data_IF_007573631364
#
_entry.id   IF_007573631364
#
_cell.length_a   1.000
_cell.length_b   1.000
_cell.length_c   1.000
_cell.angle_alpha   90.00
_cell.angle_beta   90.00
_cell.angle_gamma   90.00
#
_symmetry.space_group_name_H-M   'P 1'
#
loop_
_entity.id
_entity.type
_entity.pdbx_description
1 polymer ?
#
# COMPACT_ATOMS: atom_id res chain seq x y z
N UNK A 1 5.57 13.29 24.54
CA UNK A 1 4.73 14.04 23.68
C UNK A 1 4.88 13.81 21.99
N UNK A 2 6.48 13.99 21.84
CA UNK A 2 7.56 14.12 20.62
C UNK A 2 7.14 12.82 19.93
N UNK A 3 7.16 11.83 20.12
CA UNK A 3 7.02 10.55 19.12
C UNK A 3 5.68 10.75 18.51
N UNK A 4 4.46 11.10 19.22
CA UNK A 4 3.00 10.95 18.32
C UNK A 4 3.17 12.37 17.17
N UNK A 5 3.57 13.30 17.63
CA UNK A 5 4.37 14.69 16.72
C UNK A 5 4.60 14.14 15.23
N UNK A 6 5.48 13.26 15.72
CA UNK A 6 6.36 12.66 14.37
C UNK A 6 6.03 11.60 14.12
N UNK A 7 5.49 10.54 14.73
CA UNK A 7 4.79 9.51 13.97
C UNK A 7 3.76 9.69 13.18
N UNK A 8 2.44 10.25 13.78
CA UNK A 8 1.18 10.57 13.06
C UNK A 8 1.34 11.58 11.46
N UNK A 9 1.80 12.42 11.19
CA UNK A 9 2.91 12.88 10.40
C UNK A 9 2.80 12.12 9.16
N UNK A 10 4.13 11.30 9.62
CA UNK A 10 4.55 10.25 8.58
C UNK A 10 3.83 9.09 8.25
N UNK A 11 3.16 8.93 8.88
CA UNK A 11 1.76 7.71 8.96
C UNK A 11 0.69 8.03 8.23
N UNK A 12 0.47 9.33 8.21
CA UNK A 12 -0.67 9.88 7.37
C UNK A 12 -0.01 10.36 5.98
N UNK A 13 0.97 10.46 5.76
CA UNK A 13 1.82 10.90 4.34
C UNK A 13 2.13 9.44 3.75
N UNK A 14 2.42 8.64 4.16
CA UNK A 14 2.53 7.25 4.49
C UNK A 14 1.62 7.01 3.38
N UNK A 15 0.58 6.49 4.32
CA UNK A 15 -0.95 5.73 3.97
C UNK A 15 -1.32 6.59 2.72
N UNK A 16 -1.55 8.24 2.91
CA UNK A 16 -2.31 8.54 1.48
C UNK A 16 -0.89 8.26 0.53
N UNK A 17 0.21 8.14 0.79
CA UNK A 17 1.02 8.24 -0.84
C UNK A 17 0.90 6.52 -0.83
N UNK A 18 0.54 5.70 -0.67
CA UNK A 18 0.49 4.27 -0.64
C UNK A 18 -0.71 4.07 -1.68
N UNK A 19 -2.13 4.84 -1.39
CA UNK A 19 -3.07 5.04 -1.72
C UNK A 19 -3.25 5.69 -2.98
N UNK A 20 -2.29 6.84 -3.36
CA UNK A 20 -2.23 7.25 -4.02
C UNK A 20 -1.10 7.14 -5.28
N UNK A 21 -0.38 6.24 -4.86
CA UNK A 21 0.45 5.55 -5.69
C UNK A 21 -0.81 4.30 -6.23
N UNK A 22 -1.68 3.39 -5.77
CA UNK A 22 -2.18 1.99 -6.02
C UNK A 22 -3.17 3.30 -7.21
N UNK A 23 -3.63 3.87 -7.09
CA UNK A 23 -4.52 4.78 -8.02
C UNK A 23 -3.80 5.08 -9.08
N UNK A 24 -3.12 6.10 -8.79
CA UNK A 24 -1.90 6.20 -10.19
C UNK A 24 -1.56 5.03 -10.57
N UNK A 25 -0.93 3.95 -10.39
CA UNK A 25 -0.52 2.75 -11.41
C UNK A 25 -1.41 2.15 -12.12
N UNK A 26 -3.00 1.87 -11.25
CA UNK A 26 -4.13 1.34 -11.77
C UNK A 26 -4.47 2.19 -12.81
N UNK A 27 -4.73 3.77 -12.91
CA UNK A 27 -5.06 4.03 -14.00
C UNK A 27 -4.05 4.69 -15.07
N UNK A 28 -2.68 3.92 -15.00
CA UNK A 28 -2.24 3.83 -16.21
C UNK A 28 -0.93 5.50 -15.54
N UNK A 29 -1.02 5.83 -14.76
CA UNK A 29 -0.12 7.69 -14.63
C UNK A 29 1.01 7.23 -13.90
N UNK A 30 1.52 6.09 -13.71
CA UNK A 30 2.64 6.02 -13.76
C UNK A 30 3.95 5.06 -14.52
N UNK A 31 3.15 4.66 -15.27
CA UNK A 31 3.52 3.68 -16.52
C UNK A 31 4.39 2.51 -15.73
N UNK A 32 4.62 1.80 -16.72
CA UNK A 32 6.20 0.90 -16.25
C UNK A 32 7.18 1.38 -15.98
N UNK A 33 7.65 0.99 -14.61
CA UNK A 33 9.12 2.07 -13.95
C UNK A 33 9.95 1.21 -12.98
N UNK A 34 10.91 1.18 -12.92
CA UNK A 34 11.66 0.62 -11.81
C UNK A 34 11.63 0.72 -10.53
N UNK A 35 10.92 1.81 -10.19
CA UNK A 35 10.55 2.75 -8.82
C UNK A 35 9.93 2.42 -8.07
N UNK A 36 8.27 2.22 -8.63
CA UNK A 36 7.26 2.19 -7.84
C UNK A 36 6.38 1.07 -8.62
N UNK A 37 5.55 0.41 -7.88
CA UNK A 37 4.83 -0.57 -8.11
C UNK A 37 4.96 -2.06 -7.84
N UNK A 38 4.29 -3.45 -8.55
CA UNK A 38 4.59 -4.44 -8.59
C UNK A 38 5.55 -4.97 -9.81
N UNK A 39 6.71 -4.93 -9.35
CA UNK A 39 7.82 -4.92 -10.20
C UNK A 39 8.56 -6.89 -10.65
N UNK A 40 7.68 -7.37 -10.67
CA UNK A 40 7.51 -9.03 -11.15
C UNK A 40 8.29 -9.18 -12.89
N UNK A 41 8.90 -10.23 -13.05
CA UNK A 41 9.21 -10.40 -14.78
C UNK A 41 7.63 -10.62 -15.50
N UNK A 42 6.98 -10.41 -14.79
CA UNK A 42 5.56 -11.13 -15.76
C UNK A 42 4.24 -9.70 -15.79
N UNK A 43 5.07 -9.29 -14.28
CA UNK A 43 4.26 -7.54 -14.57
C UNK A 43 4.79 -6.22 -15.45
N UNK A 44 6.02 -6.71 -15.73
CA UNK A 44 7.09 -5.77 -16.39
C UNK A 44 6.86 -6.42 -17.49
N UNK A 45 6.42 -7.30 -18.05
CA UNK A 45 6.51 -7.64 -19.45
C UNK A 45 6.09 -6.97 -20.64
N UNK A 46 4.54 -6.21 -20.40
CA UNK A 46 3.89 -5.31 -21.08
C UNK A 46 3.25 -4.07 -20.34
N UNK A 47 3.03 -3.05 -20.97
CA UNK A 47 1.90 -1.83 -20.22
C UNK A 47 0.53 -2.59 -19.93
N UNK A 48 0.34 -3.71 -20.48
CA UNK A 48 -0.80 -3.95 -20.63
C UNK A 48 -0.90 -4.93 -19.40
N UNK A 49 0.56 -6.06 -18.90
CA UNK A 49 0.66 -6.69 -18.01
C UNK A 49 0.57 -5.90 -16.67
N UNK A 50 1.42 -5.01 -16.74
CA UNK A 50 1.58 -3.87 -15.79
C UNK A 50 0.13 -3.15 -15.69
N UNK A 51 -0.79 -2.93 -16.47
CA UNK A 51 -2.12 -2.19 -15.70
C UNK A 51 -2.89 -3.31 -15.17
N UNK A 52 -3.06 -3.93 -15.84
CA UNK A 52 -4.04 -5.55 -15.18
C UNK A 52 -3.67 -5.81 -14.15
N UNK A 53 -1.93 -5.79 -13.48
CA UNK A 53 -1.78 -6.01 -12.09
C UNK A 53 -2.03 -5.28 -11.34
N UNK A 54 -1.62 -3.87 -11.67
CA UNK A 54 -2.01 -2.47 -11.09
C UNK A 54 -3.57 -2.41 -10.37
N UNK A 55 -4.37 -2.78 -11.53
CA UNK A 55 -5.89 -2.63 -11.17
C UNK A 55 -6.23 -3.77 -10.14
N UNK A 56 -5.78 -4.92 -10.23
CA UNK A 56 -6.13 -6.17 -9.39
C UNK A 56 -5.42 -5.56 -8.48
N UNK A 57 -4.33 -5.05 -8.28
CA UNK A 57 -3.87 -4.86 -6.35
C UNK A 57 -3.99 -4.14 -6.25
N UNK A 58 -5.22 -3.03 -7.05
CA UNK A 58 -5.32 -1.41 -6.07
C UNK A 58 -6.23 -1.22 -5.35
N UNK A 59 -7.35 -2.57 -5.16
CA UNK A 59 -8.24 -2.22 -3.75
C UNK A 59 -7.62 -2.81 -2.58
N UNK A 60 -7.20 -3.82 -2.68
CA UNK A 60 -6.30 -4.48 -1.04
C UNK A 60 -5.31 -3.37 -0.94
N UNK A 61 -4.38 -2.90 -1.94
CA UNK A 61 -3.01 -1.84 -1.32
C UNK A 61 -3.99 -0.76 -0.68
N UNK A 62 -5.25 -0.03 -1.27
CA UNK A 62 -6.05 0.98 -0.58
C UNK A 62 -6.71 0.46 0.87
N UNK A 63 -6.82 -0.47 1.00
CA UNK A 63 -7.25 -1.09 2.01
C UNK A 63 -6.51 -0.82 3.00
N UNK A 64 -4.64 -1.60 3.12
CA UNK A 64 -3.74 -1.00 3.92
C UNK A 64 -3.35 0.30 3.86
N UNK A 65 -3.35 1.05 3.11
CA UNK A 65 -2.80 2.65 3.42
C UNK A 65 -4.32 3.39 4.02
N UNK A 66 -5.65 2.76 4.14
CA UNK A 66 -6.47 3.43 4.74
C UNK A 66 -6.37 2.97 6.14
N UNK A 67 -5.88 1.69 6.26
CA UNK A 67 -5.53 0.80 7.69
C UNK A 67 -4.90 1.84 8.65
N UNK A 68 -3.62 2.21 7.52
CA UNK A 68 -2.65 2.88 7.99
C UNK A 68 -2.94 4.31 9.01
N UNK A 69 -3.61 4.95 8.10
CA UNK A 69 -4.70 6.30 8.36
C UNK A 69 -5.10 5.88 9.63
N UNK A 70 -5.97 5.16 9.93
CA UNK A 70 -7.02 4.68 10.78
C UNK A 70 -6.08 4.68 12.11
N UNK A 71 -4.84 4.02 11.82
CA UNK A 71 -4.23 3.60 13.04
C UNK A 71 -3.70 5.14 13.70
N UNK A 72 -3.78 6.31 13.09
CA UNK A 72 -3.34 7.17 13.74
C UNK A 72 -4.26 8.14 14.75
N UNK A 73 -5.63 7.71 14.97
CA UNK A 73 -6.55 8.23 15.80
C UNK A 73 -6.05 7.87 17.06
N UNK A 74 -5.54 6.07 16.86
CA UNK A 74 -5.11 5.69 18.04
C UNK A 74 -3.85 6.36 18.98
N UNK A 75 -3.08 6.78 17.81
CA UNK A 75 -2.02 7.59 18.27
C UNK A 75 -2.09 8.43 18.81
N UNK A 76 -3.03 9.46 18.50
CA UNK A 76 -3.28 11.17 19.17
C UNK A 76 -3.92 10.66 20.29
N UNK A 77 -4.72 9.59 20.16
CA UNK A 77 -6.37 9.57 21.16
C UNK A 77 -5.44 8.53 22.33
N UNK A 78 -4.37 7.80 22.68
CA UNK A 78 -3.99 7.01 23.32
C UNK A 78 -3.13 7.53 24.58
N UNK A 79 -3.37 7.07 25.87
CA UNK A 79 -2.56 7.54 27.05
C UNK A 79 -1.54 7.22 27.02
N UNK A 80 -1.37 5.75 27.17
CA UNK A 80 0.16 5.10 26.85
C UNK A 80 0.83 4.87 25.72
N UNK A 81 2.14 4.98 25.98
CA UNK A 81 3.30 4.77 24.99
C UNK A 81 3.04 3.72 24.21
N UNK A 82 2.78 2.40 25.22
CA UNK A 82 2.77 0.59 24.35
C UNK A 82 1.46 0.75 23.17
N UNK A 83 0.35 1.57 23.75
CA UNK A 83 -0.82 1.22 22.92
C UNK A 83 -0.13 2.06 21.33
N UNK A 84 0.22 3.30 21.59
CA UNK A 84 1.04 3.99 20.29
C UNK A 84 1.77 2.77 19.33
N UNK A 85 2.02 2.26 20.38
CA UNK A 85 3.63 1.26 19.31
C UNK A 85 2.45 -0.25 18.70
N UNK A 86 1.99 -0.67 19.99
CA UNK A 86 0.61 -1.61 19.52
C UNK A 86 0.00 -1.06 17.70
N UNK A 87 -0.32 -0.14 18.13
CA UNK A 87 -1.43 0.22 17.22
C UNK A 87 -0.77 0.19 15.49
N UNK A 88 1.15 1.04 15.88
CA UNK A 88 1.68 1.31 15.03
C UNK A 88 2.60 -0.30 13.84
N UNK A 89 2.65 -1.03 15.10
CA UNK A 89 2.60 -2.43 14.53
C UNK A 89 1.59 -3.10 14.24
N UNK A 90 0.46 -3.34 14.23
CA UNK A 90 -1.19 -3.59 13.70
C UNK A 90 -0.94 -3.43 12.52
N UNK A 91 -0.44 -1.88 12.56
CA UNK A 91 -0.94 -0.91 10.91
C UNK A 91 0.23 -1.19 10.22
N UNK A 92 1.28 -1.53 10.41
CA UNK A 92 2.07 -1.69 9.71
C UNK A 92 2.16 -3.41 9.14
N UNK A 93 1.96 -4.32 9.76
CA UNK A 93 1.86 -5.46 9.72
C UNK A 93 0.09 -5.89 8.44
N UNK A 94 -0.79 -5.11 8.75
CA UNK A 94 -1.73 -5.07 7.77
C UNK A 94 -1.72 -4.58 6.93
N UNK A 95 -0.91 -3.28 6.62
CA UNK A 95 -0.80 -2.44 5.35
C UNK A 95 0.45 -3.33 4.42
N UNK A 96 1.30 -4.17 5.43
CA UNK A 96 1.94 -4.60 4.48
C UNK A 96 1.49 -6.07 3.85
N UNK A 97 0.72 -7.15 4.75
CA UNK A 97 -0.62 -8.16 4.58
C UNK A 97 -0.87 -7.68 3.14
N UNK A 98 -1.76 -6.65 3.46
CA UNK A 98 -2.72 -6.32 1.86
C UNK A 98 -2.10 -5.58 1.02
N UNK A 99 -0.37 -5.27 0.89
CA UNK A 99 0.47 -4.92 -0.28
C UNK A 99 0.98 -6.61 -0.62
N UNK A 100 1.16 -7.07 0.14
CA UNK A 100 2.05 -8.62 -0.21
C UNK A 100 0.38 -9.31 -1.43
N UNK A 101 -0.71 -9.12 -0.78
CA UNK A 101 -1.92 -9.83 -1.08
C UNK A 101 -2.27 -9.36 -2.36
N UNK A 102 -2.54 -7.51 -2.58
CA UNK A 102 -2.43 -7.19 -3.60
C UNK A 102 -1.65 -7.65 -4.96
N UNK A 103 0.01 -7.71 -4.89
CA UNK A 103 0.73 -8.19 -4.88
C UNK A 103 0.55 -9.70 -5.81
N UNK A 104 0.45 -10.79 -5.03
CA UNK A 104 -0.03 -11.96 -5.63
C UNK A 104 -1.00 -11.68 -6.40
N UNK A 105 -1.91 -11.08 -5.81
CA UNK A 105 -3.42 -10.94 -6.72
C UNK A 105 -3.02 -10.50 -8.26
N UNK A 106 -2.34 -9.13 -8.33
CA UNK A 106 -1.99 -9.20 -9.06
C UNK A 106 -1.42 -9.44 -10.05
N UNK A 107 -0.09 -10.27 -9.65
CA UNK A 107 0.79 -11.38 -10.06
C UNK A 107 -0.01 -12.40 -11.18
N UNK A 108 -1.10 -12.80 -10.43
CA UNK A 108 -2.03 -13.56 -11.26
C UNK A 108 -2.77 -12.62 -12.18
N UNK A 109 -3.07 -11.80 -11.83
CA UNK A 109 -3.74 -11.11 -13.30
C UNK A 109 -3.45 -10.88 -14.26
N UNK A 110 -2.00 -10.93 -14.10
CA UNK A 110 -0.82 -10.46 -15.09
C UNK A 110 -0.62 -11.93 -16.23
N UNK A 111 -0.37 -12.79 -14.91
CA UNK A 111 -0.02 -14.22 -15.80
C UNK A 111 -1.10 -14.62 -16.46
N UNK A 112 -2.33 -14.59 -16.54
CA UNK A 112 -3.34 -15.22 -16.75
C UNK A 112 -3.43 -14.33 -18.46
N UNK A 113 -2.71 -13.59 -18.83
CA UNK A 113 -2.22 -12.96 -20.42
C UNK A 113 -1.28 -13.52 -21.12
N UNK A 114 -0.58 -14.49 -20.53
CA UNK A 114 0.48 -15.30 -21.09
C UNK A 114 -0.31 -16.63 -21.80
N UNK A 115 -1.46 -17.25 -20.47
CA UNK A 115 -2.03 -18.61 -20.98
C UNK A 115 -2.90 -18.01 -22.32
#
# INVERSE_FOLDING_TARGET
MTVKLVLTPLILATGGLIIWLARAAAKGRLGRNPFAGIRTPTTMASDEAWRTAHVAARVPTEIGGWCAIGATVVMILAPWIWLVFAATIIAATLLTACVAYGAVRGGRAARSLED
#
